data_IF_936005389128
#
_entry.id   IF_936005389128
#
_cell.length_a   1.000
_cell.length_b   1.000
_cell.length_c   1.000
_cell.angle_alpha   90.00
_cell.angle_beta   90.00
_cell.angle_gamma   90.00
#
_symmetry.space_group_name_H-M   'P 1'
#
loop_
_entity.id
_entity.type
_entity.pdbx_description
1 polymer ?
#
# COMPACT_ATOMS: atom_id res chain seq x y z
N UNK A 1 -3.60 -15.28 74.59
CA UNK A 1 -3.56 -14.69 73.21
C UNK A 1 -3.88 -15.08 72.32
N UNK A 2 -5.31 -14.71 71.55
CA UNK A 2 -6.13 -15.22 70.62
C UNK A 2 -5.80 -14.79 69.43
N UNK A 3 -5.21 -15.56 68.67
CA UNK A 3 -4.60 -15.56 66.83
C UNK A 3 -6.07 -15.63 66.29
N UNK A 4 -6.81 -14.56 65.97
CA UNK A 4 -7.97 -14.59 65.21
C UNK A 4 -6.95 -13.82 63.29
N UNK A 5 -7.46 -15.00 62.97
CA UNK A 5 -6.82 -14.92 61.27
C UNK A 5 -7.64 -14.46 60.18
N UNK A 6 -7.66 -13.38 60.14
CA UNK A 6 -8.96 -12.87 58.97
C UNK A 6 -8.39 -13.20 57.82
N UNK A 7 -9.15 -13.99 57.36
CA UNK A 7 -9.02 -14.67 55.97
C UNK A 7 -9.78 -13.32 54.88
N UNK A 8 -8.89 -12.50 54.28
CA UNK A 8 -9.14 -11.45 52.88
C UNK A 8 -9.25 -12.19 51.79
N UNK A 9 -10.70 -12.16 51.20
CA UNK A 9 -11.37 -12.71 50.22
C UNK A 9 -11.24 -11.83 49.62
N UNK A 10 -9.95 -12.33 48.36
CA UNK A 10 -9.94 -11.94 47.20
C UNK A 10 -11.19 -12.07 46.19
N UNK A 11 -11.80 -11.10 46.01
CA UNK A 11 -12.59 -10.84 45.33
C UNK A 11 -11.88 -10.93 43.49
N UNK A 12 -12.30 -12.05 42.66
CA UNK A 12 -12.32 -11.94 41.44
C UNK A 12 -12.31 -10.98 40.46
N UNK A 13 -11.82 -10.18 39.74
CA UNK A 13 -11.74 -9.27 39.26
C UNK A 13 -13.29 -9.21 38.54
N UNK A 14 -13.59 -8.30 37.64
CA UNK A 14 -15.16 -9.02 36.98
C UNK A 14 -14.53 -8.73 35.55
N UNK A 15 -15.23 -10.60 35.55
CA UNK A 15 -14.99 -10.72 34.46
C UNK A 15 -15.83 -9.59 33.10
N UNK A 16 -14.82 -9.53 32.25
CA UNK A 16 -15.15 -8.55 31.07
C UNK A 16 -16.35 -8.95 30.07
N UNK A 17 -16.93 -8.26 30.04
CA UNK A 17 -18.30 -8.80 28.73
C UNK A 17 -17.80 -9.80 27.80
N UNK A 18 -18.13 -10.72 27.09
CA UNK A 18 -18.03 -11.37 26.26
C UNK A 18 -17.48 -10.72 25.15
N UNK A 19 -16.82 -10.80 24.15
CA UNK A 19 -16.09 -9.70 23.19
C UNK A 19 -16.62 -10.35 21.57
N UNK A 20 -17.69 -9.93 21.18
CA UNK A 20 -18.08 -10.22 20.17
C UNK A 20 -17.43 -10.48 18.67
N UNK A 21 -17.40 -11.58 18.47
CA UNK A 21 -16.55 -12.51 17.66
C UNK A 21 -17.03 -11.81 15.96
N UNK A 22 -16.21 -11.73 14.79
CA UNK A 22 -16.07 -11.15 14.05
C UNK A 22 -16.13 -12.75 12.92
N UNK A 23 -17.46 -12.98 12.15
CA UNK A 23 -17.40 -14.42 11.35
C UNK A 23 -16.17 -13.72 9.51
N UNK A 24 -15.00 -14.63 10.05
CA UNK A 24 -14.14 -14.40 9.03
C UNK A 24 -14.50 -14.56 7.55
N UNK A 25 -15.51 -15.46 7.40
CA UNK A 25 -15.70 -15.08 5.92
C UNK A 25 -16.93 -14.50 5.84
N UNK A 26 -17.72 -13.23 6.39
CA UNK A 26 -18.38 -11.91 6.55
C UNK A 26 -16.98 -11.04 6.31
N UNK A 27 -16.24 -11.33 7.18
CA UNK A 27 -14.53 -10.20 7.35
C UNK A 27 -14.53 -9.58 5.68
N UNK A 28 -14.00 -11.19 5.16
CA UNK A 28 -13.02 -10.92 3.69
C UNK A 28 -14.52 -11.21 2.69
N UNK A 29 -15.71 -11.38 3.18
CA UNK A 29 -16.56 -11.49 1.81
C UNK A 29 -17.29 -10.54 0.99
N UNK A 30 -16.62 -9.04 1.70
CA UNK A 30 -17.10 -7.65 0.90
C UNK A 30 -16.18 -7.31 -0.20
N UNK A 31 -16.96 -7.30 -1.36
CA UNK A 31 -15.93 -6.77 -2.02
C UNK A 31 -15.33 -5.09 -2.31
N UNK A 32 -15.79 -4.50 -1.67
CA UNK A 32 -15.71 -2.97 -1.47
C UNK A 32 -14.88 -2.68 -0.41
N UNK A 33 -13.62 -3.73 0.33
CA UNK A 33 -13.14 -3.54 1.20
C UNK A 33 -14.10 -3.84 2.50
N UNK A 34 -13.16 -4.04 3.79
CA UNK A 34 -14.12 -4.55 5.18
C UNK A 34 -15.46 -3.34 5.79
N UNK A 35 -16.14 -3.76 6.16
CA UNK A 35 -17.18 -3.18 6.59
C UNK A 35 -17.30 -2.52 8.06
N UNK A 36 -17.71 -1.32 7.93
CA UNK A 36 -16.96 -0.17 9.13
C UNK A 36 -17.70 -1.12 11.00
N UNK A 37 -18.64 -1.62 10.35
CA UNK A 37 -19.25 -2.20 11.40
C UNK A 37 -17.65 -3.54 12.05
N UNK A 38 -17.21 -3.95 11.31
CA UNK A 38 -16.26 -4.99 11.85
C UNK A 38 -14.76 -4.23 12.00
N UNK A 39 -14.48 -2.77 11.00
CA UNK A 39 -13.45 -1.80 11.34
C UNK A 39 -13.72 -1.27 13.12
N UNK A 40 -15.07 -1.16 13.18
CA UNK A 40 -14.72 -0.57 14.76
C UNK A 40 -15.10 -1.79 15.46
N UNK A 41 -15.36 -2.72 15.51
CA UNK A 41 -14.62 -4.24 16.46
C UNK A 41 -13.37 -4.32 16.53
N UNK A 42 -13.00 -4.46 15.62
CA UNK A 42 -11.07 -4.83 15.32
C UNK A 42 -10.13 -3.44 15.52
N UNK A 43 -10.45 -2.29 15.41
CA UNK A 43 -9.71 -1.37 15.73
C UNK A 43 -9.26 -0.82 17.15
N UNK A 44 -10.72 -0.78 18.22
CA UNK A 44 -10.23 -0.52 19.73
C UNK A 44 -8.93 -1.84 20.16
N UNK A 45 -9.32 -2.98 20.15
CA UNK A 45 -8.16 -4.27 20.56
C UNK A 45 -6.94 -4.04 19.84
N UNK A 46 -6.85 -3.54 18.45
CA UNK A 46 -5.70 -3.64 17.96
C UNK A 46 -4.65 -1.98 18.44
N UNK A 47 -5.35 -1.41 18.21
CA UNK A 47 -4.95 -0.10 18.96
C UNK A 47 -4.18 -0.22 20.41
N UNK A 48 -4.88 -0.96 21.59
CA UNK A 48 -4.40 -1.16 22.63
C UNK A 48 -2.88 -2.44 22.96
N UNK A 49 -3.46 -3.08 21.31
CA UNK A 49 -2.37 -4.16 21.45
C UNK A 49 -0.85 -3.39 20.87
N UNK A 50 -0.59 -2.30 20.54
CA UNK A 50 0.46 -1.91 19.38
C UNK A 50 1.08 -0.51 20.00
N UNK A 51 2.41 0.15 19.45
CA UNK A 51 2.39 1.67 19.90
C UNK A 51 1.95 2.24 18.93
N UNK A 52 1.88 1.63 17.15
CA UNK A 52 1.50 3.06 16.29
C UNK A 52 0.92 1.94 15.21
N UNK A 53 -0.01 2.56 14.76
CA UNK A 53 -0.80 1.60 13.84
C UNK A 53 -0.26 1.73 12.03
N UNK A 54 -0.32 0.80 11.38
CA UNK A 54 -0.01 1.30 9.72
C UNK A 54 -1.58 0.78 9.12
N UNK A 55 -1.82 2.25 8.97
CA UNK A 55 -3.32 2.46 8.09
C UNK A 55 -3.06 1.82 6.17
N UNK A 56 -3.63 1.12 5.72
CA UNK A 56 -3.64 1.15 4.31
C UNK A 56 -4.95 1.93 3.91
N UNK A 57 -4.53 2.32 2.84
CA UNK A 57 -5.93 3.35 2.02
C UNK A 57 -5.41 3.43 0.81
N UNK A 58 -6.52 3.82 0.07
CA UNK A 58 -6.84 3.89 -1.17
C UNK A 58 -7.95 2.61 -2.37
N UNK A 59 -7.20 2.12 -2.99
CA UNK A 59 -7.83 1.48 -3.90
C UNK A 59 -7.52 -0.10 -4.14
N UNK A 60 -7.78 -0.48 -5.44
CA UNK A 60 -7.05 -2.15 -5.25
C UNK A 60 -5.99 -2.82 -4.89
N UNK A 61 -4.69 -1.58 -5.06
CA UNK A 61 -3.23 -2.52 -4.76
C UNK A 61 -3.31 -3.00 -3.61
N UNK A 62 -4.27 -2.13 -2.55
CA UNK A 62 -3.77 -2.89 -0.79
C UNK A 62 -5.60 -3.37 -0.36
N UNK A 63 -6.34 -3.54 -1.03
CA UNK A 63 -7.49 -4.11 -0.15
C UNK A 63 -7.79 -5.55 0.13
N UNK A 64 -8.84 -6.19 0.17
CA UNK A 64 -8.95 -7.07 1.30
C UNK A 64 -8.84 -8.70 0.46
N UNK A 65 -9.24 -8.60 -1.04
CA UNK A 65 -8.86 -9.00 -2.08
C UNK A 65 -10.02 -10.33 -1.91
N UNK A 66 -11.17 -9.59 -1.46
CA UNK A 66 -12.35 -10.12 -1.83
C UNK A 66 -12.22 -11.68 -2.53
N UNK A 67 -11.79 -11.91 -3.56
CA UNK A 67 -11.35 -13.42 -4.80
C UNK A 67 -9.93 -14.04 -4.31
N UNK A 68 -9.60 -14.01 -3.00
CA UNK A 68 -8.29 -14.44 -2.46
C UNK A 68 -9.07 -15.96 -2.14
N UNK A 69 -8.60 -16.78 -2.40
CA UNK A 69 -8.37 -18.25 -1.69
C UNK A 69 -7.36 -18.64 -0.73
N UNK A 70 -6.49 -18.28 -0.93
CA UNK A 70 -5.55 -18.47 -0.19
C UNK A 70 -5.83 -17.94 1.60
N UNK A 71 -5.83 -18.90 2.37
CA UNK A 71 -5.92 -18.82 3.73
C UNK A 71 -5.31 -18.36 4.72
N UNK A 72 -4.34 -18.28 5.12
CA UNK A 72 -3.91 -18.24 6.35
C UNK A 72 -4.32 -18.09 7.82
N UNK A 73 -3.45 -18.97 8.99
CA UNK A 73 -4.36 -19.01 10.24
C UNK A 73 -4.06 -17.40 10.79
N UNK A 74 -4.98 -16.58 11.36
CA UNK A 74 -5.10 -15.87 11.78
C UNK A 74 -3.92 -15.49 13.23
N UNK A 75 -3.50 -16.09 13.76
CA UNK A 75 -2.40 -16.12 15.08
C UNK A 75 -0.93 -15.18 14.20
N UNK A 76 -1.00 -16.08 12.66
CA UNK A 76 0.12 -15.22 12.15
C UNK A 76 -0.03 -13.84 11.97
N UNK A 77 -1.16 -13.51 11.73
CA UNK A 77 -1.11 -11.81 11.38
C UNK A 77 -1.25 -10.80 12.93
N UNK A 78 -1.17 -11.90 14.11
CA UNK A 78 -1.01 -11.54 15.59
C UNK A 78 -2.58 -11.87 16.21
N UNK A 79 -2.44 -11.99 17.92
CA UNK A 79 -2.95 -12.42 18.40
C UNK A 79 -4.36 -11.28 18.68
N UNK A 80 -4.65 -10.46 18.05
CA UNK A 80 -5.97 -9.76 17.85
C UNK A 80 -6.73 -10.54 17.04
N UNK A 81 -6.35 -10.22 16.12
CA UNK A 81 -6.74 -10.93 14.55
C UNK A 81 -7.54 -12.86 14.94
N UNK A 82 -6.64 -13.11 15.64
CA UNK A 82 -6.70 -14.66 16.39
C UNK A 82 -8.09 -14.43 17.21
N UNK A 83 -8.12 -13.78 18.08
CA UNK A 83 -8.95 -13.66 19.15
C UNK A 83 -10.38 -13.17 18.62
N UNK A 84 -10.60 -12.00 17.40
CA UNK A 84 -11.70 -11.62 17.08
C UNK A 84 -12.44 -12.24 15.82
N UNK A 85 -11.32 -12.89 14.87
CA UNK A 85 -12.06 -13.71 14.23
C UNK A 85 -12.28 -15.47 13.84
N UNK A 86 -13.69 -15.60 13.36
CA UNK A 86 -14.06 -17.02 13.88
C UNK A 86 -14.52 -17.20 12.35
N UNK A 87 -13.97 -18.55 11.91
CA UNK A 87 -12.43 -19.32 12.62
C UNK A 87 -11.62 -18.51 12.58
N UNK A 88 -10.42 -18.28 13.23
CA UNK A 88 -9.28 -17.10 13.04
C UNK A 88 -8.73 -17.64 11.89
N UNK A 89 -8.68 -17.09 10.89
CA UNK A 89 -8.26 -17.51 9.30
C UNK A 89 -8.70 -16.20 8.54
N UNK A 90 -7.56 -15.12 8.17
CA UNK A 90 -7.47 -13.71 7.50
C UNK A 90 -6.94 -14.63 6.00
N UNK A 91 -7.40 -13.43 5.00
CA UNK A 91 -6.80 -13.57 3.56
C UNK A 91 -5.40 -13.72 3.76
N UNK A 92 -4.27 -13.96 2.90
CA UNK A 92 -3.08 -13.59 2.92
C UNK A 92 -2.51 -12.31 1.86
N UNK A 93 -3.57 -11.26 2.11
CA UNK A 93 -3.32 -9.75 1.81
C UNK A 93 -2.50 -8.62 1.71
N UNK A 94 -1.87 -7.95 1.49
CA UNK A 94 -0.55 -7.23 1.65
C UNK A 94 -1.12 -6.82 3.59
N UNK A 95 -2.08 -6.18 3.93
CA UNK A 95 -2.30 -6.04 5.42
C UNK A 95 -2.02 -7.29 6.37
N UNK A 96 -2.19 -8.52 5.92
CA UNK A 96 -2.22 -9.70 6.61
C UNK A 96 -0.30 -10.20 6.47
N UNK A 97 0.17 -10.36 5.73
CA UNK A 97 1.80 -10.00 5.00
C UNK A 97 2.48 -8.96 6.45
N UNK A 98 1.93 -7.61 5.98
CA UNK A 98 2.91 -6.42 7.29
C UNK A 98 2.59 -6.96 8.47
N UNK A 99 1.58 -7.39 9.15
CA UNK A 99 0.95 -7.96 10.53
C UNK A 99 2.10 -9.09 10.44
N UNK A 100 2.19 -10.20 9.83
CA UNK A 100 3.17 -10.95 9.90
C UNK A 100 4.26 -11.04 9.68
N UNK A 101 4.86 -10.34 9.28
CA UNK A 101 6.65 -9.94 9.17
C UNK A 101 6.70 -9.27 10.21
N UNK A 102 6.34 -7.85 10.54
CA UNK A 102 6.32 -7.41 11.61
C UNK A 102 6.55 -8.25 12.93
N UNK A 103 5.51 -9.10 13.62
CA UNK A 103 5.28 -10.34 14.24
C UNK A 103 6.97 -10.77 14.16
N UNK A 104 7.51 -11.13 13.21
CA UNK A 104 8.49 -12.05 12.98
C UNK A 104 9.93 -11.22 13.41
N UNK A 105 9.91 -9.85 12.95
CA UNK A 105 10.82 -8.88 13.35
C UNK A 105 10.80 -8.63 14.76
N UNK A 106 9.63 -8.76 15.24
CA UNK A 106 9.72 -8.43 16.51
C UNK A 106 10.14 -9.28 17.66
N UNK A 107 9.89 -10.62 17.07
CA UNK A 107 10.58 -12.00 18.25
C UNK A 107 11.64 -11.58 17.81
N UNK A 108 12.39 -11.74 16.41
CA UNK A 108 14.10 -11.74 16.12
C UNK A 108 14.35 -10.90 17.11
N UNK A 109 14.16 -9.40 17.47
CA UNK A 109 14.42 -8.56 17.80
C UNK A 109 14.78 -9.09 19.47
N UNK A 110 13.87 -9.67 19.95
CA UNK A 110 13.38 -10.37 21.57
C UNK A 110 14.28 -11.57 21.64
N UNK A 111 14.40 -12.35 20.87
CA UNK A 111 15.05 -13.77 20.66
C UNK A 111 16.56 -13.01 20.83
N UNK A 112 16.86 -12.58 19.97
CA UNK A 112 18.76 -11.85 19.57
C UNK A 112 18.87 -11.05 20.69
N UNK A 113 18.67 -11.06 21.65
CA UNK A 113 19.24 -10.12 23.31
C UNK A 113 20.45 -10.42 23.63
N UNK A 114 21.27 -9.59 22.29
CA UNK A 114 22.42 -9.07 22.37
C UNK A 114 22.69 -7.97 23.20
N UNK A 115 23.35 -7.84 24.22
CA UNK A 115 24.16 -6.71 24.57
C UNK A 115 24.54 -5.11 24.63
N UNK A 116 24.02 -4.66 23.42
CA UNK A 116 23.51 -3.50 22.85
C UNK A 116 23.05 -2.73 23.29
N UNK A 117 23.53 -2.00 24.59
CA UNK A 117 22.44 -0.97 25.14
C UNK A 117 21.54 0.33 24.25
N UNK A 118 21.97 -0.01 22.48
CA UNK A 118 21.17 1.03 21.92
C UNK A 118 19.74 1.29 22.06
N UNK A 119 19.02 1.62 23.23
CA UNK A 119 17.42 1.60 23.70
C UNK A 119 16.59 2.69 22.79
N UNK A 120 17.12 3.00 21.70
CA UNK A 120 15.90 3.21 21.00
C UNK A 120 15.40 2.75 20.07
N UNK A 121 14.36 2.50 20.39
CA UNK A 121 13.02 2.55 19.18
C UNK A 121 12.90 1.11 18.56
N UNK A 122 12.03 0.28 19.53
CA UNK A 122 11.30 -1.15 18.91
C UNK A 122 9.72 -1.06 19.15
N UNK A 123 9.40 0.45 18.34
CA UNK A 123 8.03 0.66 18.27
C UNK A 123 7.57 -1.00 17.59
N UNK A 124 6.56 -0.99 18.01
CA UNK A 124 6.12 -2.28 17.50
C UNK A 124 4.43 -1.83 16.87
N UNK A 125 4.41 -2.15 15.31
CA UNK A 125 3.60 -1.70 14.78
C UNK A 125 2.41 -3.34 14.42
N UNK A 126 1.12 -2.57 14.14
CA UNK A 126 0.08 -3.47 13.86
C UNK A 126 -0.45 -2.80 12.45
N UNK A 127 -1.03 -3.79 11.40
CA UNK A 127 -1.52 -3.29 10.70
C UNK A 127 -3.07 -3.69 10.15
N UNK A 128 -3.91 -2.42 9.48
CA UNK A 128 -5.34 -2.45 9.48
C UNK A 128 -5.44 -1.70 7.92
N UNK A 129 -6.75 -2.92 7.32
CA UNK A 129 -7.03 -2.40 6.05
C UNK A 129 -8.29 -1.65 6.25
N UNK A 130 -8.25 -0.50 5.16
CA UNK A 130 -8.92 0.40 4.96
C UNK A 130 -9.43 0.67 4.14
N UNK A 131 -8.53 0.09 3.07
CA UNK A 131 -8.41 0.45 1.52
C UNK A 131 -9.85 0.07 0.67
N UNK A 132 -10.74 0.66 -0.54
CA UNK A 132 -11.94 0.54 -0.63
C UNK A 132 -11.50 -0.11 -2.43
N UNK A 133 -12.10 -1.62 -2.59
CA UNK A 133 -12.03 -1.96 -3.93
C UNK A 133 -12.40 -1.29 -4.76
N UNK A 134 -12.15 -1.15 -6.02
CA UNK A 134 -12.43 -0.67 -7.18
C UNK A 134 -13.64 0.89 -7.41
N UNK A 135 -12.60 1.55 -6.60
CA UNK A 135 -13.21 2.98 -6.34
C UNK A 135 -11.53 4.21 -6.96
N UNK A 136 -12.34 5.02 -7.12
CA UNK A 136 -11.89 6.36 -7.84
C UNK A 136 -11.15 7.35 -7.13
N UNK A 137 -9.86 8.32 -7.47
CA UNK A 137 -9.91 9.42 -6.69
C UNK A 137 -11.53 10.31 -7.52
N UNK A 138 -11.99 10.20 -8.42
CA UNK A 138 -13.00 11.17 -8.69
C UNK A 138 -14.33 11.01 -7.71
N UNK A 139 -14.18 9.58 -6.81
CA UNK A 139 -15.45 9.22 -6.46
C UNK A 139 -14.93 9.83 -4.65
N UNK A 140 -13.53 10.83 -4.80
CA UNK A 140 -13.60 11.07 -3.47
C UNK A 140 -13.10 12.31 -3.34
N UNK A 141 -13.25 13.03 -4.88
CA UNK A 141 -13.18 14.44 -5.27
C UNK A 141 -14.05 15.44 -3.49
N UNK A 142 -15.48 14.59 -3.96
CA UNK A 142 -16.45 15.39 -3.01
C UNK A 142 -16.44 15.20 -1.42
N UNK A 143 -16.47 13.85 -1.63
CA UNK A 143 -16.24 13.73 0.18
C UNK A 143 -14.98 12.33 -0.12
N UNK A 144 -15.10 11.99 1.33
CA UNK A 144 -14.17 10.66 1.56
C UNK A 144 -15.26 9.55 1.80
N UNK A 145 -14.67 8.52 1.22
CA UNK A 145 -15.70 7.17 1.98
C UNK A 145 -15.66 6.83 3.44
N UNK A 146 -16.40 6.27 3.79
CA UNK A 146 -17.08 5.54 4.63
C UNK A 146 -15.40 5.43 6.07
N UNK A 147 -14.66 4.22 4.72
CA UNK A 147 -13.43 3.76 5.71
C UNK A 147 -13.00 5.44 5.47
N UNK A 148 -12.07 5.88 4.27
CA UNK A 148 -11.32 7.43 4.33
C UNK A 148 -11.55 7.78 5.54
N UNK A 149 -12.99 8.21 5.86
CA UNK A 149 -13.64 8.90 6.95
C UNK A 149 -13.38 8.07 8.44
N UNK A 150 -12.96 6.99 9.14
CA UNK A 150 -12.63 6.14 9.57
C UNK A 150 -11.06 6.32 10.34
N UNK A 151 -10.65 6.56 8.98
CA UNK A 151 -8.60 6.81 9.23
C UNK A 151 -8.91 8.26 9.54
N UNK A 152 -9.42 9.05 9.10
CA UNK A 152 -9.31 10.44 9.32
C UNK A 152 -9.65 10.45 10.77
N UNK A 153 -10.72 10.20 11.50
CA UNK A 153 -11.08 10.18 12.24
C UNK A 153 -10.65 9.42 13.82
N UNK A 154 -9.69 8.54 13.52
CA UNK A 154 -8.69 7.37 14.18
C UNK A 154 -7.27 7.61 14.41
N UNK A 155 -6.89 7.98 12.93
CA UNK A 155 -5.13 8.09 12.90
C UNK A 155 -4.59 8.96 14.07
N UNK A 156 -3.41 8.46 14.75
CA UNK A 156 -2.50 9.11 15.60
C UNK A 156 -1.48 9.52 14.93
N UNK A 157 -0.63 10.68 15.46
CA UNK A 157 0.85 11.58 14.80
C UNK A 157 1.27 10.36 14.95
N UNK A 158 1.75 8.60 15.06
CA UNK A 158 3.07 7.95 15.79
C UNK A 158 2.29 6.60 14.61
N UNK A 159 1.46 6.95 14.22
CA UNK A 159 1.00 6.08 13.27
C UNK A 159 1.96 6.43 11.50
N UNK A 160 1.46 5.13 10.81
CA UNK A 160 2.11 5.41 9.73
C UNK A 160 0.59 4.87 8.52
N UNK A 161 0.47 6.11 7.08
CA UNK A 161 -0.26 5.70 6.36
C UNK A 161 0.05 5.55 5.28
N UNK A 162 -0.65 3.99 4.70
CA UNK A 162 0.14 4.15 3.43
C UNK A 162 -1.05 4.26 2.40
N UNK A 163 -1.09 4.97 1.11
CA UNK A 163 -1.69 5.26 0.22
C UNK A 163 -1.36 4.55 -1.42
N UNK A 164 -2.07 3.63 -1.44
CA UNK A 164 -2.47 3.68 -3.29
C UNK A 164 -3.77 3.89 -4.13
N UNK A 165 -3.17 4.57 -4.26
CA UNK A 165 -4.73 5.09 -4.88
C UNK A 165 -4.50 5.83 -7.06
N UNK A 166 -5.42 5.78 -7.46
CA UNK A 166 -5.68 5.78 -8.81
C UNK A 166 -5.18 4.82 -10.20
N UNK A 167 -4.86 3.63 -9.73
CA UNK A 167 -4.88 2.47 -10.24
C UNK A 167 -6.37 2.54 -11.20
N UNK A 168 -7.66 2.37 -10.43
CA UNK A 168 -9.09 2.25 -10.82
C UNK A 168 -8.65 3.65 -11.85
N UNK A 169 -8.26 4.92 -11.54
CA UNK A 169 -8.89 5.95 -12.70
C UNK A 169 -7.78 5.41 -14.26
N UNK A 170 -7.32 5.02 -14.25
CA UNK A 170 -6.60 4.32 -15.34
C UNK A 170 -7.36 3.43 -16.17
N UNK A 171 -7.92 2.22 -14.98
CA UNK A 171 -7.58 0.34 -15.80
C UNK A 171 -9.10 0.70 -15.49
N UNK A 172 -10.00 0.59 -14.47
CA UNK A 172 -11.58 0.63 -14.61
C UNK A 172 -12.26 1.48 -14.82
N UNK A 173 -11.95 2.49 -14.27
CA UNK A 173 -13.55 3.70 -15.09
C UNK A 173 -12.30 5.33 -15.04
N UNK A 174 -12.05 4.77 -16.69
CA UNK A 174 -11.40 6.04 -16.73
C UNK A 174 -11.94 7.09 -17.45
N UNK A 175 -11.78 8.41 -17.22
CA UNK A 175 -12.46 9.36 -17.63
C UNK A 175 -12.09 9.97 -19.00
N UNK A 176 -12.80 10.21 -19.98
CA UNK A 176 -12.74 10.76 -21.32
C UNK A 176 -10.96 11.39 -21.42
N UNK A 177 -11.01 12.19 -20.32
CA UNK A 177 -9.56 12.82 -20.61
C UNK A 177 -8.29 12.06 -20.11
N UNK A 178 -8.68 10.78 -19.40
CA UNK A 178 -7.63 10.04 -18.75
C UNK A 178 -7.25 9.28 -19.97
N UNK A 179 -8.57 8.73 -20.92
CA UNK A 179 -8.01 7.83 -21.69
C UNK A 179 -7.86 8.59 -22.34
N UNK A 180 -7.98 10.30 -23.10
CA UNK A 180 -7.57 10.70 -24.33
C UNK A 180 -5.81 11.02 -24.10
N UNK A 181 -5.41 11.69 -22.39
CA UNK A 181 -4.17 11.82 -22.60
C UNK A 181 -3.60 10.65 -22.43
N UNK A 182 -3.44 9.31 -22.23
CA UNK A 182 -3.10 8.16 -22.38
C UNK A 182 -2.56 7.32 -23.45
N UNK A 183 -3.88 7.75 -24.04
CA UNK A 183 -4.07 7.24 -25.94
C UNK A 183 -2.85 7.89 -26.37
N UNK A 184 -2.79 9.49 -26.22
CA UNK A 184 -2.10 10.11 -26.88
C UNK A 184 -0.40 10.28 -26.06
N UNK A 185 0.00 9.29 -24.89
CA UNK A 185 1.31 9.40 -24.55
C UNK A 185 1.72 7.88 -25.06
N UNK A 186 0.99 6.86 -25.00
CA UNK A 186 1.10 5.69 -25.71
C UNK A 186 0.81 5.28 -26.66
N UNK A 187 -0.03 5.66 -27.87
CA UNK A 187 -0.36 5.45 -28.92
C UNK A 187 0.21 6.32 -29.99
N UNK A 188 0.51 7.69 -29.71
CA UNK A 188 0.90 8.98 -30.31
C UNK A 188 1.97 9.70 -30.50
N UNK A 189 2.32 9.03 -28.95
CA UNK A 189 3.71 9.96 -28.97
C UNK A 189 5.06 8.62 -28.81
N UNK A 190 6.39 9.20 -29.72
CA UNK A 190 7.40 8.02 -29.53
C UNK A 190 7.93 8.20 -28.36
N UNK A 191 8.60 6.98 -28.19
CA UNK A 191 9.42 6.44 -26.82
C UNK A 191 9.97 7.55 -26.13
N UNK A 192 11.15 7.79 -27.18
CA UNK A 192 11.91 9.02 -26.92
C UNK A 192 11.38 10.58 -26.43
N UNK A 193 10.45 10.50 -26.92
CA UNK A 193 9.50 11.97 -26.36
C UNK A 193 8.85 11.87 -24.95
N UNK A 194 8.66 10.48 -24.41
CA UNK A 194 8.24 10.28 -23.23
C UNK A 194 9.27 10.33 -22.14
N UNK A 195 10.50 9.46 -22.75
CA UNK A 195 11.42 9.82 -22.18
C UNK A 195 11.93 11.48 -21.86
N UNK A 196 12.03 12.08 -22.31
CA UNK A 196 12.57 12.96 -22.75
C UNK A 196 11.24 14.37 -21.69
N UNK A 197 9.99 13.56 -21.59
CA UNK A 197 9.33 14.25 -20.94
C UNK A 197 9.61 14.79 -19.61
N UNK A 198 8.73 16.00 -19.49
CA UNK A 198 9.11 17.08 -18.25
C UNK A 198 7.57 17.69 -18.30
N UNK A 199 7.77 18.19 -16.37
CA UNK A 199 6.22 18.82 -15.83
C UNK A 199 7.50 19.91 -15.37
N UNK A 200 6.67 21.29 -15.83
CA UNK A 200 7.14 22.61 -14.69
C UNK A 200 6.34 22.66 -13.64
N UNK A 201 4.98 22.38 -14.02
CA UNK A 201 4.12 22.56 -12.52
C UNK A 201 2.88 21.62 -13.24
N UNK A 202 1.89 21.69 -12.41
CA UNK A 202 0.31 22.10 -12.07
C UNK A 202 -0.49 22.60 -11.64
N UNK A 203 -1.89 23.03 -11.84
CA UNK A 203 -2.74 23.50 -11.14
C UNK A 203 -2.93 23.15 -9.87
N UNK A 204 -3.07 23.77 -8.59
CA UNK A 204 -3.15 23.50 -7.05
C UNK A 204 -4.37 23.52 -7.08
N UNK A 205 -5.14 22.89 -8.17
CA UNK A 205 -6.91 22.85 -7.44
C UNK A 205 -7.60 21.69 -8.22
N UNK A 206 -8.03 20.41 -7.14
CA UNK A 206 -8.83 19.15 -7.16
C UNK A 206 -9.95 19.61 -8.19
N UNK A 207 -10.29 18.77 -9.00
CA UNK A 207 -11.06 18.82 -9.85
C UNK A 207 -12.16 17.79 -9.58
N UNK A 208 -13.64 19.28 -9.12
CA UNK A 208 -14.99 19.13 -9.08
C UNK A 208 -15.80 18.19 -10.17
N UNK A 209 -15.04 18.41 -11.41
CA UNK A 209 -15.79 17.83 -12.51
C UNK A 209 -15.26 16.76 -13.29
N UNK A 210 -15.43 15.56 -13.77
CA UNK A 210 -14.89 14.22 -14.49
C UNK A 210 -13.67 14.27 -15.39
N UNK A 211 -12.79 14.93 -14.90
CA UNK A 211 -11.40 15.45 -15.69
C UNK A 211 -11.51 16.34 -16.68
N UNK A 212 -12.94 17.80 -16.51
CA UNK A 212 -12.47 18.37 -17.52
C UNK A 212 -12.13 19.49 -17.37
N UNK A 213 -11.39 19.90 -16.10
CA UNK A 213 -11.10 21.30 -15.25
C UNK A 213 -9.92 21.52 -15.44
N UNK A 214 -9.66 21.93 -14.03
CA UNK A 214 -7.58 21.93 -13.63
C UNK A 214 -7.15 21.25 -14.09
N UNK A 215 -7.68 20.05 -14.46
CA UNK A 215 -6.18 18.83 -15.04
C UNK A 215 -6.05 19.26 -16.56
N UNK A 216 -7.35 19.75 -17.14
CA UNK A 216 -6.85 20.19 -18.65
C UNK A 216 -5.87 21.49 -19.06
N UNK A 217 -5.89 22.30 -17.82
CA UNK A 217 -5.16 23.32 -17.78
C UNK A 217 -3.81 23.18 -17.20
N UNK A 218 -3.48 22.11 -16.78
CA UNK A 218 -2.32 21.15 -15.95
C UNK A 218 -1.56 21.00 -17.54
N UNK A 219 -2.43 20.63 -18.40
CA UNK A 219 -1.71 20.16 -20.05
C UNK A 219 -0.83 20.93 -20.08
N UNK A 220 -1.12 22.57 -19.87
CA UNK A 220 -0.14 23.17 -20.53
C UNK A 220 0.91 24.00 -19.73
N UNK A 221 1.27 22.90 -18.49
CA UNK A 221 2.31 22.64 -17.45
C UNK A 221 3.64 21.86 -17.84
N UNK A 222 3.24 21.17 -19.01
CA UNK A 222 4.25 19.93 -19.31
C UNK A 222 4.20 20.00 -20.85
N UNK A 223 5.38 19.28 -21.19
CA UNK A 223 6.07 18.82 -22.31
C UNK A 223 6.28 17.17 -22.49
N UNK A 224 5.57 16.47 -22.78
CA UNK A 224 4.14 16.71 -23.79
C UNK A 224 2.89 16.92 -23.01
N UNK A 225 1.85 17.81 -23.86
CA UNK A 225 0.87 18.52 -22.74
C UNK A 225 0.17 16.92 -22.18
N UNK A 226 -0.01 16.24 -22.54
CA UNK A 226 -1.07 15.15 -21.92
C UNK A 226 -0.36 14.11 -20.63
N UNK A 227 1.17 14.95 -20.33
CA UNK A 227 1.89 14.34 -19.17
C UNK A 227 1.21 15.37 -18.21
N UNK A 228 0.98 16.20 -18.24
CA UNK A 228 0.65 17.45 -17.32
C UNK A 228 -0.95 17.33 -16.65
N UNK A 229 -1.39 16.78 -17.59
CA UNK A 229 -3.01 15.58 -17.26
C UNK A 229 -2.70 14.74 -16.06
N UNK A 230 -1.77 13.95 -16.06
CA UNK A 230 -1.30 13.15 -15.38
C UNK A 230 -0.40 12.83 -14.31
N UNK A 231 0.43 14.72 -14.28
CA UNK A 231 0.83 14.95 -12.88
C UNK A 231 -0.37 15.71 -11.83
N UNK A 232 -1.16 16.25 -12.89
CA UNK A 232 -2.34 16.63 -12.02
C UNK A 232 -2.74 15.65 -11.36
N UNK A 233 -3.35 14.71 -11.72
CA UNK A 233 -4.37 13.54 -11.45
C UNK A 233 -3.57 12.57 -10.41
N UNK A 234 -2.13 12.36 -10.77
CA UNK A 234 -1.49 11.52 -9.98
C UNK A 234 -0.66 12.15 -8.79
N UNK A 235 -0.40 13.74 -9.02
CA UNK A 235 0.35 14.35 -7.96
C UNK A 235 -0.64 15.19 -7.43
N UNK A 236 -1.53 16.42 -7.74
CA UNK A 236 -2.19 17.15 -6.95
C UNK A 236 -3.22 16.75 -6.38
N UNK A 237 -4.39 15.60 -7.15
CA UNK A 237 -5.68 14.94 -6.31
C UNK A 237 -5.06 13.80 -5.06
N UNK A 238 -3.84 13.20 -5.45
CA UNK A 238 -3.75 12.13 -4.53
C UNK A 238 -3.28 13.10 -3.54
N UNK A 239 -2.51 14.29 -3.15
CA UNK A 239 -2.34 15.23 -2.40
C UNK A 239 -3.24 15.81 -1.77
N UNK A 240 -4.42 15.89 -2.27
CA UNK A 240 -5.88 16.82 -1.98
C UNK A 240 -5.99 15.84 -1.27
N UNK A 241 -6.63 14.35 -1.50
CA UNK A 241 -6.86 13.51 -1.22
C UNK A 241 -6.21 13.17 0.50
N UNK A 242 -5.14 13.05 0.45
CA UNK A 242 -4.30 13.00 1.69
C UNK A 242 -4.45 13.77 2.59
N UNK A 243 -4.58 15.05 2.37
CA UNK A 243 -5.18 16.52 2.81
C UNK A 243 -6.37 15.81 3.66
N UNK A 244 -6.89 15.72 2.74
CA UNK A 244 -8.34 15.36 3.46
C UNK A 244 -8.21 14.43 4.54
N UNK A 245 -7.74 13.38 4.57
CA UNK A 245 -7.41 11.99 5.03
C UNK A 245 -6.96 12.44 6.11
N UNK A 246 -6.04 13.06 6.20
CA UNK A 246 -4.63 13.69 7.57
C UNK A 246 -5.17 15.22 7.95
N UNK A 247 -6.45 15.56 7.65
CA UNK A 247 -7.23 17.01 8.46
C UNK A 247 -7.28 17.32 9.62
N UNK A 248 -7.77 15.58 10.58
CA UNK A 248 -7.48 15.78 11.87
C UNK A 248 -6.77 16.08 12.32
N UNK A 249 -5.43 14.68 11.89
CA UNK A 249 -4.35 14.23 13.15
C UNK A 249 -3.15 13.90 11.50
N UNK A 250 -1.83 14.60 11.63
CA UNK A 250 -1.12 14.28 11.01
C UNK A 250 0.24 13.11 11.59
N UNK A 251 -0.28 12.32 10.95
CA UNK A 251 0.81 10.83 11.34
C UNK A 251 2.17 11.06 11.19
N UNK A 252 2.97 10.36 11.77
CA UNK A 252 4.33 10.06 11.78
C UNK A 252 4.87 10.32 10.09
N UNK A 253 4.85 9.09 9.57
CA UNK A 253 5.07 9.16 8.22
C UNK A 253 3.72 8.76 7.07
N UNK A 254 3.92 9.08 5.79
CA UNK A 254 2.95 8.98 4.65
C UNK A 254 3.67 8.24 3.63
N UNK A 255 3.53 6.97 3.54
CA UNK A 255 3.46 6.40 1.96
C UNK A 255 2.57 6.82 1.00
N UNK A 256 3.52 7.15 -0.14
CA UNK A 256 2.81 7.21 -1.44
C UNK A 256 2.95 6.22 -2.54
N UNK A 257 2.13 5.46 -2.51
CA UNK A 257 2.52 4.25 -3.96
C UNK A 257 2.38 4.60 -5.23
N UNK A 258 2.71 4.57 -5.93
CA UNK A 258 2.53 4.43 -7.31
C UNK A 258 2.70 2.88 -7.58
N UNK A 259 1.76 2.89 -8.39
CA UNK A 259 1.08 1.21 -8.67
C UNK A 259 2.46 0.18 -9.72
N UNK A 260 2.65 -1.00 -9.27
CA UNK A 260 3.96 -1.89 -9.88
C UNK A 260 3.42 -2.25 -11.59
N UNK A 261 4.24 -3.11 -12.05
CA UNK A 261 4.23 -3.07 -13.19
C UNK A 261 3.04 -4.72 -13.31
N UNK A 262 2.50 -4.60 -14.49
CA UNK A 262 1.41 -5.35 -14.58
C UNK A 262 2.48 -6.96 -14.97
N UNK A 263 1.56 -7.94 -14.76
CA UNK A 263 2.23 -8.90 -15.68
C UNK A 263 2.48 -9.26 -16.64
N UNK A 264 3.76 -9.61 -17.58
CA UNK A 264 4.18 -9.32 -19.07
C UNK A 264 3.31 -10.52 -19.81
N UNK A 265 3.37 -11.39 -18.83
CA UNK A 265 2.99 -12.93 -19.24
C UNK A 265 1.25 -12.59 -20.00
N UNK A 266 0.55 -13.02 -21.47
CA UNK A 266 -0.41 -12.48 -21.09
C UNK A 266 -1.37 -14.12 -20.72
N UNK A 267 -1.92 -14.17 -19.63
CA UNK A 267 -2.47 -14.76 -18.87
C UNK A 267 -4.00 -14.94 -19.31
N UNK A 268 -4.83 -14.92 -18.65
CA UNK A 268 -6.23 -15.07 -18.72
C UNK A 268 -6.58 -13.98 -17.83
N UNK A 269 -7.01 -12.62 -17.54
CA UNK A 269 -7.30 -11.91 -16.89
C UNK A 269 -8.58 -10.95 -17.22
N UNK A 270 -9.66 -10.44 -15.98
CA UNK A 270 -10.53 -9.24 -16.74
C UNK A 270 -9.99 -7.82 -17.14
N UNK A 271 -8.60 -7.33 -16.99
CA UNK A 271 -8.33 -6.37 -17.17
C UNK A 271 -7.38 -6.85 -18.68
N UNK A 272 -7.56 -7.84 -19.24
CA UNK A 272 -6.80 -8.08 -20.24
C UNK A 272 -7.45 -6.87 -21.70
N UNK A 273 -8.66 -6.43 -21.84
CA UNK A 273 -8.78 -5.01 -22.65
C UNK A 273 -8.41 -4.09 -22.68
N UNK A 274 -7.90 -3.83 -20.81
CA UNK A 274 -8.01 -1.99 -20.72
C UNK A 274 -5.76 -2.47 -20.68
N UNK A 275 -5.85 -3.66 -20.18
CA UNK A 275 -3.71 -3.70 -21.05
C UNK A 275 -3.90 -3.26 -21.93
N UNK A 276 -4.43 -4.23 -22.67
CA UNK A 276 -4.37 -4.60 -24.30
C UNK A 276 -4.61 -3.44 -25.08
N UNK A 277 -5.07 -2.67 -24.56
CA UNK A 277 -5.43 -1.56 -25.26
C UNK A 277 -4.82 -0.09 -25.09
N UNK A 278 -4.08 -0.14 -23.67
CA UNK A 278 -2.58 0.56 -23.66
C UNK A 278 -1.17 -0.37 -24.48
N UNK A 279 -1.43 -0.97 -25.14
CA UNK A 279 0.18 -1.93 -25.79
C UNK A 279 0.70 -2.47 -24.68
N UNK A 280 0.05 -3.06 -23.96
CA UNK A 280 1.75 -3.62 -22.82
C UNK A 280 1.36 -5.06 -23.35
N UNK A 281 0.83 -5.88 -24.34
CA UNK A 281 0.91 -7.08 -24.60
C UNK A 281 1.92 -7.42 -25.72
N UNK A 282 2.44 -5.76 -26.23
CA UNK A 282 3.35 -5.53 -27.21
C UNK A 282 4.35 -5.21 -27.10
N UNK A 283 4.84 -3.83 -26.45
CA UNK A 283 5.90 -2.87 -26.08
C UNK A 283 5.05 -2.71 -23.92
N UNK A 284 5.28 -3.47 -23.35
CA UNK A 284 4.75 -3.23 -22.62
C UNK A 284 6.34 -2.12 -21.51
N UNK A 285 7.12 -1.73 -22.24
CA UNK A 285 8.55 -1.21 -21.69
C UNK A 285 7.70 -0.03 -21.87
N UNK A 286 6.93 0.43 -22.83
CA UNK A 286 6.90 1.97 -23.15
C UNK A 286 5.78 2.30 -22.14
N UNK A 287 4.82 1.34 -21.51
CA UNK A 287 3.94 1.79 -20.22
C UNK A 287 4.26 1.78 -18.89
N UNK A 288 5.45 0.65 -18.85
CA UNK A 288 6.06 0.75 -17.58
C UNK A 288 7.37 2.23 -17.49
N UNK A 289 7.22 2.53 -18.40
CA UNK A 289 8.52 4.16 -18.70
C UNK A 289 7.49 4.67 -18.60
N UNK A 290 5.88 4.80 -18.91
CA UNK A 290 4.96 5.81 -18.38
C UNK A 290 4.62 5.47 -17.17
N UNK A 291 4.86 4.68 -16.48
CA UNK A 291 4.18 4.51 -14.99
C UNK A 291 5.51 5.11 -13.82
N UNK A 292 6.78 5.14 -14.81
CA UNK A 292 7.84 5.33 -14.03
C UNK A 292 8.00 7.29 -14.16
N UNK A 293 7.76 7.72 -15.33
CA UNK A 293 7.38 8.95 -15.38
C UNK A 293 6.25 9.92 -14.55
N UNK A 294 5.19 8.96 -14.39
CA UNK A 294 4.35 9.47 -13.39
C UNK A 294 4.66 9.37 -12.08
N UNK A 295 5.01 8.08 -11.69
CA UNK A 295 6.24 8.29 -10.44
C UNK A 295 7.26 9.13 -10.24
N UNK A 296 8.00 9.94 -10.76
CA UNK A 296 8.87 11.00 -11.17
C UNK A 296 8.35 12.06 -10.77
N UNK A 297 7.67 12.49 -11.83
CA UNK A 297 6.98 13.58 -11.81
C UNK A 297 5.85 14.46 -11.46
N UNK A 298 4.91 13.21 -10.72
CA UNK A 298 3.68 13.27 -9.81
C UNK A 298 3.98 12.57 -8.66
N UNK A 299 4.20 11.52 -8.30
CA UNK A 299 3.93 10.84 -6.60
C UNK A 299 5.07 10.92 -5.98
N UNK A 300 6.04 11.07 -6.70
CA UNK A 300 7.46 11.79 -5.76
C UNK A 300 7.69 13.37 -5.70
N UNK A 301 6.39 13.97 -5.77
CA UNK A 301 6.64 15.44 -5.78
C UNK A 301 5.35 15.79 -4.66
N UNK A 302 4.74 14.86 -4.20
CA UNK A 302 3.43 15.03 -3.57
C UNK A 302 4.33 15.39 -1.96
N UNK A 303 3.70 16.86 -1.30
CA UNK A 303 4.04 17.02 -0.34
C UNK A 303 3.16 17.21 0.46
N UNK A 304 3.08 17.65 1.82
CA UNK A 304 1.84 17.48 2.78
C UNK A 304 2.69 18.21 4.14
N UNK A 305 2.20 19.52 4.04
CA UNK A 305 2.28 20.28 5.13
C UNK A 305 2.02 19.80 6.36
N UNK A 306 2.59 20.18 7.48
CA UNK A 306 1.87 19.64 9.25
C UNK A 306 3.41 18.78 9.37
N UNK A 307 4.14 18.49 9.33
CA UNK A 307 5.24 17.74 9.48
C UNK A 307 4.98 16.12 9.63
N UNK A 308 4.52 15.76 8.53
CA UNK A 308 4.56 14.54 8.18
C UNK A 308 5.32 14.36 7.18
N UNK A 309 6.50 13.00 7.55
CA UNK A 309 7.19 12.50 6.39
C UNK A 309 6.74 12.00 5.12
N UNK A 310 6.85 12.51 4.33
CA UNK A 310 6.09 11.75 2.73
C UNK A 310 7.07 10.87 1.87
N UNK A 311 7.37 9.72 1.65
CA UNK A 311 7.83 8.97 1.11
C UNK A 311 7.03 8.44 -0.03
N UNK A 312 7.58 8.60 -1.21
CA UNK A 312 7.59 8.25 -2.50
C UNK A 312 7.39 6.56 -2.07
N UNK A 313 6.23 5.63 -2.82
CA UNK A 313 6.61 4.20 -3.13
C UNK A 313 6.37 4.00 -4.29
N UNK A 314 7.48 3.46 -5.34
CA UNK A 314 7.28 3.04 -6.30
C UNK A 314 7.47 1.01 -6.11
N UNK A 315 5.77 0.54 -6.27
CA UNK A 315 5.30 -0.23 -6.15
C UNK A 315 5.83 -1.35 -6.97
N UNK A 316 6.75 -0.64 -8.28
CA UNK A 316 7.24 -1.58 -9.82
C UNK A 316 8.04 -1.73 -9.14
N UNK A 317 9.02 -1.51 -8.01
CA UNK A 317 10.06 -2.50 -7.69
C UNK A 317 10.31 -3.49 -7.06
N UNK A 318 9.16 -3.97 -6.18
CA UNK A 318 9.03 -5.53 -5.64
C UNK A 318 8.08 -5.98 -6.60
N UNK A 319 7.57 -5.83 -7.48
CA UNK A 319 6.53 -5.84 -8.38
C UNK A 319 6.76 -5.50 -10.03
N UNK A 320 7.84 -6.50 -10.81
CA UNK A 320 8.56 -5.75 -12.12
C UNK A 320 7.90 -6.52 -13.28
N UNK A 321 6.72 -7.06 -13.23
CA UNK A 321 6.05 -7.48 -14.08
C UNK A 321 6.76 -8.57 -15.08
N UNK A 322 7.89 -9.23 -14.23
CA UNK A 322 8.42 -10.56 -15.02
C UNK A 322 8.41 -11.61 -14.03
N UNK A 323 7.92 -11.77 -13.05
CA UNK A 323 7.27 -13.16 -12.20
C UNK A 323 6.17 -13.27 -12.01
N UNK A 324 5.70 -14.20 -12.88
CA UNK A 324 3.61 -14.46 -12.90
C UNK A 324 3.22 -15.27 -11.90
N UNK A 325 4.43 -15.66 -11.41
CA UNK A 325 3.54 -16.37 -9.07
C UNK A 325 3.44 -14.86 -8.31
N UNK A 326 3.87 -13.58 -8.86
CA UNK A 326 3.82 -13.00 -7.79
C UNK A 326 2.32 -11.75 -8.28
N UNK A 327 1.60 -12.42 -9.28
CA UNK A 327 0.58 -12.62 -9.77
C UNK A 327 -0.81 -12.87 -9.56
N UNK A 328 -1.95 -12.54 -9.57
CA UNK A 328 -3.35 -13.16 -9.96
C UNK A 328 -3.98 -11.85 -11.08
N UNK A 329 -4.55 -13.00 -12.04
CA UNK A 329 -5.06 -12.26 -12.78
C UNK A 329 -4.40 -11.26 -13.77
N UNK A 330 -3.17 -11.25 -13.70
CA UNK A 330 -1.96 -10.37 -14.60
C UNK A 330 -1.59 -8.97 -13.57
N UNK A 331 -3.05 -8.55 -12.74
CA UNK A 331 -2.62 -7.18 -12.30
C UNK A 331 -3.12 -7.46 -10.81
N UNK A 332 -3.32 -8.40 -10.28
CA UNK A 332 -3.61 -8.26 -8.79
C UNK A 332 -2.30 -8.80 -7.86
N UNK A 333 -2.27 -8.41 -6.98
CA UNK A 333 -0.93 -9.28 -6.12
C UNK A 333 -0.91 -10.59 -5.83
N UNK A 334 -0.43 -11.55 -5.97
CA UNK A 334 -0.59 -12.88 -5.48
C UNK A 334 -0.27 -12.70 -4.08
N UNK A 335 -0.61 -13.96 -3.10
CA UNK A 335 -0.23 -14.05 -1.76
C UNK A 335 1.70 -13.73 -1.86
N UNK A 336 2.08 -14.24 -2.52
CA UNK A 336 3.78 -14.09 -2.82
C UNK A 336 3.97 -12.64 -3.00
N UNK A 337 3.09 -11.94 -4.57
CA UNK A 337 3.20 -10.85 -4.72
C UNK A 337 3.00 -9.56 -3.32
N UNK A 338 2.23 -10.03 -2.73
CA UNK A 338 1.45 -9.20 -1.49
C UNK A 338 2.80 -9.11 -0.43
N UNK A 339 3.13 -10.84 0.12
CA UNK A 339 4.38 -10.51 0.78
C UNK A 339 5.56 -9.30 0.49
N UNK A 340 5.84 -9.59 -0.53
CA UNK A 340 7.05 -8.55 -1.20
C UNK A 340 6.96 -7.41 -1.31
N UNK A 341 5.77 -6.85 -1.49
CA UNK A 341 5.30 -5.60 -1.17
C UNK A 341 4.97 -4.97 0.30
N UNK A 342 4.96 -6.13 1.02
CA UNK A 342 4.76 -6.07 2.61
C UNK A 342 6.38 -5.52 3.31
N UNK A 343 7.11 -6.84 2.60
CA UNK A 343 8.69 -6.63 3.03
C UNK A 343 9.41 -5.55 2.52
N UNK A 344 8.90 -4.87 1.52
CA UNK A 344 9.48 -3.95 0.75
C UNK A 344 9.06 -2.42 1.72
N UNK A 345 7.96 -2.36 2.32
CA UNK A 345 6.97 -1.06 3.02
C UNK A 345 7.51 -1.27 4.40
N UNK A 346 8.06 -2.35 4.42
CA UNK A 346 8.39 -2.42 6.12
C UNK A 346 10.14 -2.20 6.03
N UNK A 347 10.42 -2.01 5.26
CA UNK A 347 11.68 -1.65 5.19
C UNK A 347 12.00 -0.09 4.96
N UNK A 348 10.87 0.05 4.52
CA UNK A 348 10.83 1.89 4.31
C UNK A 348 10.22 2.35 5.35
N UNK A 349 10.13 1.43 6.24
CA UNK A 349 8.96 2.00 7.47
C UNK A 349 10.19 2.02 8.57
N UNK A 350 10.83 0.95 8.65
CA UNK A 350 11.92 0.92 9.81
C UNK A 350 13.22 1.73 9.50
N UNK A 351 13.42 2.60 8.28
CA UNK A 351 14.74 2.77 7.95
C UNK A 351 14.50 4.28 8.45
N UNK A 352 15.41 4.74 9.72
CA UNK A 352 15.45 6.02 10.32
C UNK A 352 16.01 7.17 8.87
N UNK A 353 14.51 8.00 9.18
CA UNK A 353 14.96 9.42 7.92
C UNK A 353 16.31 10.02 8.13
N UNK A 354 17.53 9.21 8.23
CA UNK A 354 18.69 9.39 7.47
C UNK A 354 18.86 9.53 6.36
N UNK A 355 18.21 10.63 5.90
CA UNK A 355 18.62 11.39 4.32
C UNK A 355 18.64 9.98 3.28
N UNK A 356 17.58 9.56 2.81
CA UNK A 356 17.36 9.65 1.11
C UNK A 356 17.75 10.38 0.05
N UNK A 357 18.81 11.19 0.57
CA UNK A 357 19.86 12.60 -0.16
C UNK A 357 20.37 11.90 -1.27
N UNK A 358 20.53 10.49 -1.58
CA UNK A 358 21.65 10.38 -2.49
C UNK A 358 20.14 9.99 -3.87
N UNK A 359 20.31 10.90 -4.34
CA UNK A 359 19.25 11.33 -5.43
C UNK A 359 18.78 10.36 -6.45
N UNK A 360 17.41 9.69 -6.65
CA UNK A 360 17.25 9.00 -7.95
C UNK A 360 17.29 9.52 -9.41
N UNK A 361 19.15 8.89 -9.38
CA UNK A 361 19.44 9.12 -10.89
C UNK A 361 19.09 8.48 -11.72
N UNK A 362 18.22 9.05 -12.64
CA UNK A 362 17.42 8.22 -13.28
C UNK A 362 18.13 7.42 -14.76
N UNK A 363 19.22 7.98 -14.35
CA UNK A 363 20.54 6.92 -14.85
C UNK A 363 21.22 5.74 -14.76
N UNK A 364 20.52 5.77 -13.46
CA UNK A 364 21.32 4.05 -12.45
C UNK A 364 20.40 3.40 -11.97
N UNK A 365 20.03 1.93 -13.48
CA UNK A 365 19.21 1.10 -13.57
C UNK A 365 20.27 0.12 -12.43
N UNK A 366 21.09 -0.14 -11.46
CA UNK A 366 21.76 -0.96 -10.94
C UNK A 366 21.87 -0.63 -9.16
N UNK A 367 21.31 -2.02 -8.86
CA UNK A 367 21.89 -1.77 -7.41
C UNK A 367 21.92 -1.05 -6.53
N UNK A 368 20.59 -1.36 -5.89
CA UNK A 368 20.41 -1.61 -4.58
C UNK A 368 21.12 -2.57 -4.01
N UNK A 369 21.77 -2.00 -3.26
CA UNK A 369 23.07 -3.10 -2.54
C UNK A 369 22.43 -4.35 -1.53
N UNK A 370 22.32 -5.35 -1.94
CA UNK A 370 22.28 -6.35 -1.51
C UNK A 370 23.06 -6.70 -0.43
N UNK A 371 22.72 -6.00 0.65
CA UNK A 371 23.53 -6.70 1.85
C UNK A 371 21.96 -7.49 2.54
N UNK A 372 21.84 -8.30 2.23
CA UNK A 372 20.84 -9.07 2.08
C UNK A 372 21.56 -10.35 2.44
N UNK A 373 21.64 -11.23 3.38
CA UNK A 373 22.91 -12.43 3.84
C UNK A 373 22.32 -13.67 2.77
N UNK A 374 23.80 -14.00 2.15
CA UNK A 374 23.85 -14.84 1.29
C UNK A 374 22.97 -16.14 2.31
N UNK A 375 22.44 -16.48 0.94
CA UNK A 375 21.73 -17.80 1.10
C UNK A 375 22.94 -18.98 0.60
N UNK A 376 22.76 -19.97 1.75
CA UNK A 376 24.34 -20.83 1.30
C UNK A 376 23.88 -21.78 -0.17
N UNK A 377 25.11 -21.54 -0.80
CA UNK A 377 25.07 -22.45 -1.94
C UNK A 377 24.63 -23.37 -2.26
N UNK A 378 23.97 -24.35 -2.53
CA UNK A 378 23.79 -25.48 -3.14
C UNK A 378 24.98 -25.78 -4.52
N UNK A 379 25.64 -26.37 -3.80
CA UNK A 379 26.37 -27.15 -5.31
C UNK A 379 25.87 -28.20 -5.72
N UNK A 380 25.55 -27.59 -7.11
CA UNK A 380 25.12 -28.85 -8.21
C UNK A 380 26.21 -29.72 -8.27
N UNK A 381 26.15 -31.00 -7.75
CA UNK A 381 26.60 -32.30 -8.15
C UNK A 381 27.24 -32.70 -9.65
N UNK A 382 27.62 -32.42 -10.48
CA UNK A 382 27.85 -33.27 -11.75
C UNK A 382 28.17 -34.50 -11.10
N UNK A 383 27.44 -35.07 -11.66
CA UNK A 383 27.46 -36.87 -12.04
C UNK A 383 27.36 -37.21 -13.04
N UNK A 384 28.40 -37.70 -14.46
CA UNK A 384 28.08 -38.27 -15.40
C UNK A 384 28.28 -39.47 -14.93
N UNK A 385 27.66 -40.19 -15.17
CA UNK A 385 28.05 -42.02 -15.81
C UNK A 385 26.96 -42.99 -16.06
N UNK A 386 27.52 -43.41 -17.62
CA UNK A 386 27.03 -44.58 -18.46
C UNK A 386 25.53 -45.24 -18.43
#
# INVERSE_FOLDING_TARGET
MSNTSSSSSFSSPPQQPPQEKISSKSFYNEYHGHKLAHLRTLYPPLRSSCDALIWTAGDSSLDNKYWFTDRQPAEAAGPVYAQLLDPPSCVADVTFWLNHLENERHKEKKSGASNNNNHNDSTKYAAINTAVEATTLNQRSRSLLPQDKFIRDNISSQDILIVSICGNDVALAPTPCTIASIAGLLCCLPQSCLENGTTFGTVPMDDCCCGCGPSLASCTCACPPCLGYLRHLFGTRVQHYIEKLTANVKPKKILVAMIYYPDEANVPSWANGAVGALGYNSHPEKVQLLIRKMFEQATSRISIGGGSEVIPIPLFIPLDGTRSEDYVARVEPSAIGGRKMAEYLLDVIHQDGGAMSGGYDSTTTCIMGANVVAAPSTSFISGRER
#
